data_IF_712628277680
#
_entry.id   IF_712628277680
#
_cell.length_a   1.000
_cell.length_b   1.000
_cell.length_c   1.000
_cell.angle_alpha   90.00
_cell.angle_beta   90.00
_cell.angle_gamma   90.00
#
_symmetry.space_group_name_H-M   'P 1'
#
loop_
_entity.id
_entity.type
_entity.pdbx_description
1 polymer ?
#
# COMPACT_ATOMS: atom_id res chain seq x y z
N UNK A 1 -5.54 9.18 -18.47
CA UNK A 1 -3.71 9.14 -18.63
C UNK A 1 -3.30 7.48 -18.78
N UNK A 2 -4.16 6.32 -18.06
CA UNK A 2 -3.69 5.16 -18.03
C UNK A 2 -4.77 4.27 -18.03
N UNK A 3 -5.88 3.93 -19.03
CA UNK A 3 -6.78 4.04 -19.42
C UNK A 3 -6.72 1.70 -19.11
N UNK A 4 -5.81 1.60 -18.95
CA UNK A 4 -5.52 -0.09 -18.78
C UNK A 4 -5.06 -0.26 -17.37
N UNK A 5 -5.06 1.11 -16.49
CA UNK A 5 -5.03 0.89 -14.85
C UNK A 5 -6.44 0.05 -14.16
N UNK A 6 -6.31 -0.83 -13.06
CA UNK A 6 -7.25 -1.45 -12.71
C UNK A 6 -6.89 -0.85 -11.42
N UNK A 7 -8.31 -0.64 -10.56
CA UNK A 7 -7.90 -0.33 -8.83
C UNK A 7 -9.09 -0.55 -8.25
N UNK A 8 -8.13 -1.89 -7.21
CA UNK A 8 -8.79 -2.80 -6.28
C UNK A 8 -9.14 -2.30 -4.62
N UNK A 9 -10.01 -2.21 -5.07
CA UNK A 9 -10.24 -1.48 -3.18
C UNK A 9 -11.08 -3.06 -2.64
N UNK A 10 -10.36 -3.28 -1.25
CA UNK A 10 -10.41 -4.04 -0.13
C UNK A 10 -11.18 -3.59 0.82
N UNK A 11 -12.48 -3.57 1.22
CA UNK A 11 -12.45 -3.47 2.47
C UNK A 11 -14.06 -2.98 2.94
N UNK A 12 -14.22 -2.17 3.60
CA UNK A 12 -15.09 -1.31 4.00
C UNK A 12 -15.29 -0.26 4.78
N UNK A 13 -16.20 0.92 4.55
CA UNK A 13 -15.93 2.09 5.78
C UNK A 13 -17.24 2.69 5.48
N UNK A 14 -17.38 3.50 5.91
CA UNK A 14 -18.63 4.95 5.92
C UNK A 14 -18.96 5.74 4.96
N UNK A 15 -17.75 5.81 4.18
CA UNK A 15 -17.67 6.38 2.45
C UNK A 15 -17.64 5.53 1.48
N UNK A 16 -17.54 4.33 1.83
CA UNK A 16 -17.63 3.28 0.35
C UNK A 16 -18.96 3.92 -0.86
N UNK A 17 -20.27 4.46 -0.47
CA UNK A 17 -21.12 4.72 -1.25
C UNK A 17 -21.06 6.31 -2.14
N UNK A 18 -19.88 7.19 -1.11
CA UNK A 18 -19.43 8.46 -1.35
C UNK A 18 -18.59 8.02 -2.74
N UNK A 19 -17.67 6.81 -2.29
CA UNK A 19 -16.27 6.78 -3.24
C UNK A 19 -17.41 5.88 -4.42
N UNK A 20 -18.00 4.94 -4.30
CA UNK A 20 -18.57 4.61 -5.54
C UNK A 20 -19.28 5.50 -6.48
N UNK A 21 -20.21 6.53 -5.82
CA UNK A 21 -20.37 7.30 -6.70
C UNK A 21 -19.34 8.47 -7.71
N UNK A 22 -18.84 8.73 -7.24
CA UNK A 22 -17.52 8.91 -7.69
C UNK A 22 -16.98 8.29 -8.52
N UNK A 23 -17.21 7.26 -8.41
CA UNK A 23 -16.47 6.39 -9.71
C UNK A 23 -17.35 6.20 -10.74
N UNK A 24 -18.53 6.80 -10.69
CA UNK A 24 -19.52 6.59 -11.63
C UNK A 24 -19.60 8.33 -12.26
N UNK A 25 -19.52 8.93 -11.47
CA UNK A 25 -19.59 10.48 -11.98
C UNK A 25 -18.37 10.70 -12.47
N UNK A 26 -16.72 9.99 -12.11
CA UNK A 26 -15.63 9.61 -13.14
C UNK A 26 -15.62 9.25 -14.39
N UNK A 27 -16.19 8.29 -14.61
CA UNK A 27 -16.82 7.21 -15.39
C UNK A 27 -15.75 6.09 -15.49
N UNK A 28 -15.42 5.77 -14.41
CA UNK A 28 -14.10 4.94 -13.75
C UNK A 28 -14.95 3.90 -13.68
N UNK A 29 -16.07 3.14 -13.69
CA UNK A 29 -16.71 1.76 -13.22
C UNK A 29 -15.95 0.85 -14.27
N UNK A 30 -15.59 0.70 -14.90
CA UNK A 30 -14.49 -0.35 -15.84
C UNK A 30 -13.60 -0.57 -15.23
N UNK A 31 -13.23 -0.04 -14.32
CA UNK A 31 -11.59 0.44 -13.75
C UNK A 31 -11.20 0.24 -12.32
N UNK A 32 -12.55 0.33 -11.60
CA UNK A 32 -12.46 0.25 -10.03
C UNK A 32 -13.36 -0.75 -9.50
N UNK A 33 -12.79 -1.37 -9.05
CA UNK A 33 -13.22 -3.05 -8.32
C UNK A 33 -13.11 -2.80 -6.84
N UNK A 34 -14.50 -3.09 -6.37
CA UNK A 34 -14.59 -3.17 -4.54
C UNK A 34 -14.70 -4.72 -4.23
N UNK A 35 -14.29 -5.14 -3.03
CA UNK A 35 -14.10 -6.71 -2.62
C UNK A 35 -14.30 -5.94 -1.28
N UNK A 36 -15.46 -6.78 -0.73
CA UNK A 36 -15.61 -7.11 0.59
C UNK A 36 -15.54 -8.34 1.25
N UNK A 37 -15.53 -8.62 2.54
CA UNK A 37 -15.33 -10.10 3.19
C UNK A 37 -14.37 -11.25 2.28
N UNK A 38 -14.07 -10.82 1.81
CA UNK A 38 -12.86 -11.78 0.67
C UNK A 38 -12.44 -12.67 1.93
N UNK A 39 -11.76 -13.92 1.04
CA UNK A 39 -11.21 -14.54 2.00
C UNK A 39 -9.53 -14.06 2.24
N UNK A 40 -8.62 -14.36 2.96
CA UNK A 40 -7.06 -14.25 3.11
C UNK A 40 -6.78 -14.88 2.04
N UNK A 41 -7.12 -16.00 1.15
CA UNK A 41 -6.29 -16.40 -0.05
C UNK A 41 -6.13 -15.74 -1.29
N UNK A 42 -7.91 -14.98 -1.15
CA UNK A 42 -8.04 -14.16 -2.56
C UNK A 42 -7.51 -12.65 -2.14
N UNK A 43 -7.54 -12.34 -1.07
CA UNK A 43 -6.53 -10.84 -0.45
C UNK A 43 -5.06 -11.37 -1.28
N UNK A 44 -4.37 -12.43 -0.91
CA UNK A 44 -3.61 -12.43 -1.05
C UNK A 44 -2.94 -12.96 -2.47
N UNK A 45 -3.84 -13.50 -3.53
CA UNK A 45 -3.98 -13.66 -4.77
C UNK A 45 -3.92 -12.86 -5.34
N UNK A 46 -4.78 -11.18 -4.68
CA UNK A 46 -4.59 -10.16 -5.52
C UNK A 46 -3.30 -8.77 -5.22
N UNK A 47 -2.88 -9.17 -4.25
CA UNK A 47 -1.56 -8.24 -3.85
C UNK A 47 -0.90 -9.05 -4.47
N UNK A 48 -0.40 -10.47 -4.66
CA UNK A 48 0.46 -10.65 -5.52
C UNK A 48 0.72 -10.81 -7.28
N UNK A 49 -0.44 -10.68 -7.88
CA UNK A 49 -1.03 -9.96 -9.52
C UNK A 49 -1.34 -8.11 -9.59
N UNK A 50 -0.97 -7.77 -8.26
CA UNK A 50 -1.03 -6.34 -8.21
C UNK A 50 0.28 -5.77 -8.55
N UNK A 51 0.80 -4.69 -9.45
CA UNK A 51 1.99 -3.80 -9.60
C UNK A 51 2.54 -2.72 -8.55
N UNK A 52 1.14 -2.43 -7.80
CA UNK A 52 1.63 -1.82 -6.71
C UNK A 52 0.64 -1.44 -5.51
N UNK A 53 0.77 -1.74 -4.31
CA UNK A 53 0.40 -1.84 -3.22
C UNK A 53 0.01 0.06 -3.02
N UNK A 54 -1.43 0.64 -2.72
CA UNK A 54 -1.84 2.33 -2.18
C UNK A 54 -2.70 2.45 -1.03
N UNK A 55 -1.77 2.74 -0.50
CA UNK A 55 -2.64 2.85 1.05
C UNK A 55 -2.04 4.47 1.77
N UNK A 56 -2.20 5.54 1.36
CA UNK A 56 -1.62 6.76 1.42
C UNK A 56 -2.38 6.92 2.68
N UNK A 57 -2.13 6.49 3.91
CA UNK A 57 -3.12 6.90 5.46
C UNK A 57 -2.75 7.93 6.05
N UNK A 58 -3.88 8.79 6.42
CA UNK A 58 -3.64 10.02 7.12
C UNK A 58 -4.13 9.88 8.57
N UNK A 59 -4.07 10.54 9.54
CA UNK A 59 -4.77 10.71 10.88
C UNK A 59 -5.70 11.13 10.44
N UNK A 60 -6.81 10.43 10.92
CA UNK A 60 -8.06 11.08 10.94
C UNK A 60 -9.01 11.06 12.44
N UNK A 61 -9.14 12.09 13.24
CA UNK A 61 -10.08 12.13 14.65
C UNK A 61 -8.30 11.43 15.39
N UNK A 62 -8.62 10.04 15.97
CA UNK A 62 -7.76 9.25 16.62
C UNK A 62 -7.09 7.91 15.73
N UNK A 63 -7.90 7.96 14.94
CA UNK A 63 -7.38 6.59 14.15
C UNK A 63 -6.14 7.31 13.46
N UNK A 64 -4.65 6.41 13.80
CA UNK A 64 -3.52 6.44 12.78
C UNK A 64 -3.07 5.25 12.62
N UNK A 65 -2.56 5.16 11.13
CA UNK A 65 -1.77 3.81 11.06
C UNK A 65 -0.31 3.56 11.79
N UNK A 66 -0.53 2.36 12.50
CA UNK A 66 0.90 1.93 13.83
C UNK A 66 2.01 2.12 13.24
N UNK A 67 1.97 0.64 12.11
CA UNK A 67 3.17 0.24 11.72
C UNK A 67 2.80 -0.18 10.33
N UNK A 68 1.53 -0.54 9.58
CA UNK A 68 1.05 -1.23 8.40
C UNK A 68 1.69 -2.33 7.82
N UNK A 69 0.80 -2.91 8.59
CA UNK A 69 1.51 -4.66 8.61
C UNK A 69 0.82 -4.83 6.82
N UNK A 70 -0.26 -4.43 6.39
CA UNK A 70 -0.25 -4.34 4.90
C UNK A 70 0.41 -4.10 3.85
N UNK A 71 1.90 -2.97 4.08
CA UNK A 71 3.11 -2.77 3.39
C UNK A 71 3.67 -4.21 3.21
N UNK A 72 3.94 -4.75 4.78
CA UNK A 72 4.61 -5.80 4.98
C UNK A 72 4.22 -7.27 3.77
N UNK A 73 3.47 -7.18 4.03
CA UNK A 73 2.31 -8.25 3.44
C UNK A 73 2.47 -7.92 1.90
N UNK A 74 2.33 -6.92 1.45
CA UNK A 74 2.51 -6.33 0.17
C UNK A 74 4.01 -6.59 -0.39
N UNK A 75 5.18 -6.49 0.37
CA UNK A 75 6.42 -6.56 -0.04
C UNK A 75 6.33 -8.34 0.38
N UNK A 76 6.26 -9.26 0.92
CA UNK A 76 6.40 -10.48 0.65
C UNK A 76 6.55 -10.80 -0.74
N UNK A 77 5.34 -10.16 -1.54
CA UNK A 77 5.08 -10.79 -2.83
C UNK A 77 6.59 -9.97 -4.13
N UNK A 78 6.59 -8.90 -3.39
CA UNK A 78 7.71 -8.01 -4.13
C UNK A 78 6.70 -6.80 -4.79
N UNK A 79 5.32 -6.58 -4.24
CA UNK A 79 4.87 -5.33 -4.51
C UNK A 79 5.43 -4.27 -3.93
N UNK A 80 5.86 -3.01 -4.10
CA UNK A 80 6.01 -1.89 -3.67
C UNK A 80 4.88 -1.43 -3.37
N UNK A 81 5.06 -0.47 -1.91
CA UNK A 81 3.78 0.75 -1.61
C UNK A 81 3.69 1.93 -1.73
N UNK A 82 3.02 2.25 -1.89
CA UNK A 82 2.33 3.91 -1.90
C UNK A 82 2.09 3.90 -0.37
N UNK A 83 2.54 4.52 0.65
CA UNK A 83 2.13 4.73 1.85
C UNK A 83 2.33 6.18 2.18
N UNK A 84 0.90 6.72 3.48
CA UNK A 84 1.06 8.02 3.69
C UNK A 84 1.90 8.26 4.75
N UNK A 85 2.61 9.81 4.92
CA UNK A 85 3.46 10.13 6.03
C UNK A 85 3.32 10.22 7.20
N UNK A 86 1.75 9.98 7.44
CA UNK A 86 1.17 10.47 8.76
C UNK A 86 1.25 8.53 9.62
N UNK A 87 2.15 8.94 10.36
CA UNK A 87 1.77 7.42 11.22
C UNK A 87 3.07 6.26 11.16
N UNK A 88 3.24 4.86 11.17
CA UNK A 88 3.98 3.75 11.14
C UNK A 88 4.44 3.11 9.58
N UNK A 89 3.97 4.44 8.51
CA UNK A 89 4.70 3.95 6.93
C UNK A 89 5.79 4.17 6.57
N UNK A 90 6.32 4.57 7.42
CA UNK A 90 8.26 5.26 7.29
C UNK A 90 8.72 4.03 8.10
N UNK A 91 8.06 2.80 8.91
CA UNK A 91 8.88 1.83 9.72
C UNK A 91 8.74 0.59 8.71
N UNK A 92 7.43 0.41 7.95
CA UNK A 92 7.77 -0.36 6.70
C UNK A 92 8.00 -0.44 5.29
N UNK A 93 8.15 1.13 5.03
CA UNK A 93 8.65 1.56 3.57
C UNK A 93 9.78 2.29 3.63
N UNK A 94 10.86 1.55 2.93
CA UNK A 94 12.43 2.55 2.91
C UNK A 94 11.88 3.53 1.89
N UNK A 95 11.80 4.60 2.10
CA UNK A 95 11.41 5.75 0.76
C UNK A 95 12.27 5.62 -0.16
N UNK A 96 11.90 5.67 -1.56
CA UNK A 96 12.60 5.80 -2.95
C UNK A 96 13.33 4.06 -3.01
N UNK A 97 13.38 3.20 -2.04
CA UNK A 97 14.17 2.17 -2.10
C UNK A 97 13.15 0.86 -2.31
N UNK A 98 12.05 1.41 -1.29
CA UNK A 98 11.30 -0.30 -1.18
C UNK A 98 9.86 0.05 -1.42
N UNK A 99 9.12 1.62 -1.71
CA UNK A 99 8.56 2.09 -2.28
C UNK A 99 8.35 3.62 -2.11
N UNK A 100 7.06 4.30 -2.13
CA UNK A 100 7.05 5.71 -1.71
C UNK A 100 6.35 6.32 -0.70
N UNK A 101 6.62 7.36 0.42
CA UNK A 101 6.18 7.40 1.52
C UNK A 101 5.21 9.28 0.71
N UNK A 102 4.19 9.33 0.77
CA UNK A 102 3.67 10.87 0.40
C UNK A 102 2.73 11.61 1.34
N UNK A 103 2.32 12.53 1.06
CA UNK A 103 1.26 13.56 2.36
C UNK A 103 -0.36 12.81 1.61
N UNK A 104 -0.60 12.07 2.19
CA UNK A 104 -2.54 11.13 2.07
C UNK A 104 -3.20 12.35 2.32
N UNK A 105 -3.22 13.76 2.68
CA UNK A 105 -3.53 14.58 2.36
C UNK A 105 -3.75 15.87 1.19
N UNK A 106 -2.85 15.26 0.48
CA UNK A 106 -2.44 16.01 -0.81
C UNK A 106 -2.53 15.37 -2.06
N UNK A 107 -3.57 15.57 -2.78
CA UNK A 107 -3.97 14.76 -4.23
C UNK A 107 -2.68 14.88 -5.48
N UNK A 108 -2.12 16.29 -5.26
CA UNK A 108 -1.38 15.86 -6.13
C UNK A 108 0.46 15.71 -5.67
N UNK A 109 0.54 15.73 -4.21
CA UNK A 109 1.76 14.74 -3.76
C UNK A 109 1.54 13.15 -4.20
N UNK A 110 -0.05 12.68 -3.74
CA UNK A 110 -0.54 11.28 -4.54
C UNK A 110 -0.23 11.04 -5.84
N UNK A 111 -0.72 12.24 -6.59
CA UNK A 111 -0.54 11.83 -7.82
C UNK A 111 0.51 11.55 -8.54
N UNK A 112 1.64 12.44 -7.74
CA UNK A 112 3.08 12.42 -8.25
C UNK A 112 3.97 11.27 -8.23
N UNK A 113 3.60 11.13 -6.81
CA UNK A 113 4.36 9.52 -6.15
C UNK A 113 3.68 8.68 -7.13
N UNK A 114 2.59 8.34 -7.59
CA UNK A 114 2.31 7.21 -8.27
C UNK A 114 2.21 7.55 -9.67
N UNK A 115 2.66 8.14 -10.19
CA UNK A 115 3.00 8.45 -11.62
C UNK A 115 4.15 8.41 -11.62
N UNK A 116 5.37 8.70 -10.52
CA UNK A 116 6.46 8.17 -10.51
C UNK A 116 6.64 6.56 -10.41
N UNK A 117 6.01 5.97 -9.53
CA UNK A 117 6.03 4.31 -9.39
C UNK A 117 5.64 3.89 -10.73
N UNK A 118 5.04 4.54 -11.52
CA UNK A 118 4.34 3.92 -12.90
C UNK A 118 5.04 4.15 -14.27
N UNK A 119 5.67 5.08 -14.14
CA UNK A 119 6.57 6.10 -15.61
C UNK A 119 7.68 5.27 -15.62
N UNK A 120 8.46 4.71 -16.48
CA UNK A 120 9.73 3.54 -16.82
C UNK A 120 9.14 2.35 -15.65
N UNK A 121 8.28 1.58 -15.16
CA UNK A 121 8.05 0.69 -14.64
C UNK A 121 8.62 0.62 -13.18
N UNK A 122 9.26 2.06 -12.58
CA UNK A 122 9.97 2.17 -11.18
C UNK A 122 9.43 1.15 -10.33
N UNK A 123 8.00 0.67 -10.14
CA UNK A 123 7.52 -0.39 -9.71
C UNK A 123 8.62 -1.92 -9.44
N UNK A 124 8.73 -2.14 -10.45
CA UNK A 124 9.65 -3.34 -10.43
C UNK A 124 10.67 -3.88 -10.01
N UNK A 125 11.78 -2.41 -9.95
CA UNK A 125 12.71 -2.06 -9.02
C UNK A 125 12.35 -1.94 -7.43
N UNK A 126 10.98 -1.05 -7.18
CA UNK A 126 11.14 -0.57 -6.06
C UNK A 126 10.65 -2.34 -5.32
N UNK A 127 9.61 -3.05 -6.19
CA UNK A 127 9.18 -4.17 -5.28
C UNK A 127 9.72 -5.26 -5.32
N UNK A 128 11.19 -5.33 -6.19
CA UNK A 128 12.71 -6.05 -5.90
C UNK A 128 13.18 -5.93 -4.12
N UNK A 129 12.93 -4.63 -4.55
CA UNK A 129 14.03 -3.74 -3.18
C UNK A 129 13.19 -4.58 -1.97
N UNK A 130 11.88 -4.32 -2.06
CA UNK A 130 10.88 -4.50 -0.81
C UNK A 130 10.54 -6.02 -0.48
N UNK A 131 11.31 -6.95 -1.54
CA UNK A 131 10.70 -8.35 -1.15
C UNK A 131 12.29 -8.68 -0.69
N UNK A 132 13.35 -8.11 -0.73
CA UNK A 132 14.75 -8.05 -0.20
C UNK A 132 14.20 -7.46 1.68
N UNK A 133 13.68 -6.45 1.79
CA UNK A 133 13.57 -5.83 2.98
C UNK A 133 12.65 -6.58 3.68
N UNK A 134 11.78 -7.11 3.31
CA UNK A 134 10.57 -7.77 4.00
C UNK A 134 11.64 -9.03 5.12
N UNK A 135 12.20 -9.39 4.94
CA UNK A 135 13.48 -10.07 5.30
C UNK A 135 13.68 -9.74 6.84
N UNK A 136 13.64 -8.41 7.03
CA UNK A 136 14.17 -7.71 8.17
C UNK A 136 12.76 -7.71 9.47
N UNK A 137 11.46 -8.37 8.97
CA UNK A 137 10.00 -8.62 9.64
C UNK A 137 9.94 -9.80 9.97
N UNK A 138 10.77 -10.66 9.84
CA UNK A 138 10.47 -12.36 10.41
C UNK A 138 10.90 -12.53 11.49
N UNK A 139 9.53 -13.18 12.23
CA UNK A 139 9.76 -13.49 13.85
C UNK A 139 10.92 -13.82 14.53
N UNK A 140 11.54 -14.80 13.37
CA UNK A 140 12.85 -14.81 14.31
C UNK A 140 13.75 -14.12 14.32
N UNK A 141 14.18 -12.63 13.24
CA UNK A 141 14.99 -11.76 14.12
C UNK A 141 14.10 -10.50 14.80
N UNK A 142 13.37 -10.47 14.56
CA UNK A 142 11.84 -9.87 15.99
C UNK A 142 12.35 -9.95 17.09
N UNK A 143 12.64 -11.34 17.10
CA UNK A 143 12.60 -11.97 18.88
C UNK A 143 14.29 -11.87 18.99
N UNK A 144 15.28 -12.11 18.21
CA UNK A 144 16.78 -11.58 18.41
C UNK A 144 16.73 -10.68 18.77
N UNK A 145 16.15 -9.40 18.68
CA UNK A 145 16.29 -7.81 18.51
C UNK A 145 15.77 -7.85 20.17
N UNK A 146 14.00 -8.28 20.19
CA UNK A 146 13.92 -8.21 21.67
C UNK A 146 14.83 -8.70 22.71
N UNK A 147 15.20 -9.96 22.83
CA UNK A 147 16.25 -10.92 23.33
C UNK A 147 16.93 -9.78 23.67
N UNK A 148 18.00 -8.66 22.85
CA UNK A 148 19.17 -7.78 23.33
C UNK A 148 18.87 -6.99 24.03
N UNK A 149 17.36 -6.89 24.03
CA UNK A 149 16.77 -5.48 24.84
C UNK A 149 16.64 -6.01 26.48
N UNK A 150 16.53 -7.30 26.11
CA UNK A 150 15.75 -8.11 27.54
C UNK A 150 17.11 -8.72 28.39
N UNK A 151 18.62 -8.46 27.26
CA UNK A 151 19.66 -8.47 28.66
C UNK A 151 20.45 -7.60 28.93
#
# INVERSE_FOLDING_TARGET
LYPDIVYICIGYGDEEENIKKLVEELDLTSQVMFFKDISSDLKNALIAKSNIFVMPSIIHKTSVEGFGIAYVEAAQYGIPSLGGKDGGASDAIDHDKTGLICDGNNLDDIYSSLNSMIENKKYIELGKNAKEHVSKFQWDKTLEQYKKILN
#
